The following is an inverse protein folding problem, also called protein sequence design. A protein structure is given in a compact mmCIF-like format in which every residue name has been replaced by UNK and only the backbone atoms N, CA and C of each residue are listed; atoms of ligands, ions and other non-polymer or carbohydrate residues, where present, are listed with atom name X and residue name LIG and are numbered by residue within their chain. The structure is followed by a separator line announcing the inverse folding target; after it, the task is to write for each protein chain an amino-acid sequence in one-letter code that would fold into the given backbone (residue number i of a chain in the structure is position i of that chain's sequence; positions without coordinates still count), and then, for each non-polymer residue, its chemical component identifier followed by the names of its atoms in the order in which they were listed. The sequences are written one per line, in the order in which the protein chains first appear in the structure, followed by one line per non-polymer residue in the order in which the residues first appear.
data_IF_549928766652
#
_entry.id   IF_549928766652
#
_cell.length_a   1.000
_cell.length_b   1.000
_cell.length_c   1.000
_cell.angle_alpha   90.00
_cell.angle_beta   90.00
_cell.angle_gamma   90.00
#
_symmetry.space_group_name_H-M   'P 1'
#
loop_
_entity.id
_entity.type
_entity.pdbx_description
1 polymer ?
#
# COMPACT_ATOMS: atom_id res chain seq x y z
N UNK A 1 11.29 16.97 8.03
CA UNK A 1 10.89 16.81 8.49
C UNK A 1 11.70 16.59 7.26
N UNK A 2 11.52 16.66 6.62
CA UNK A 2 11.57 16.55 6.22
C UNK A 2 12.48 15.96 5.45
N UNK A 3 12.46 15.98 5.31
CA UNK A 3 12.82 15.35 4.70
C UNK A 3 12.94 15.46 3.85
N UNK A 4 13.39 14.88 3.54
CA UNK A 4 13.52 14.74 2.54
C UNK A 4 14.01 14.34 2.18
N UNK A 5 14.15 14.05 1.22
CA UNK A 5 15.08 13.78 1.01
C UNK A 5 15.15 13.29 -0.12
N UNK A 6 15.01 13.26 -0.48
CA UNK A 6 15.42 13.16 -1.30
C UNK A 6 15.42 12.33 -2.14
N UNK A 7 14.99 12.39 -2.30
CA UNK A 7 15.40 11.88 -3.47
C UNK A 7 15.45 11.25 -3.80
N UNK A 8 15.62 10.70 -3.86
CA UNK A 8 16.14 10.25 -4.42
C UNK A 8 15.08 9.44 -5.13
N UNK A 9 15.09 8.87 -5.58
CA UNK A 9 14.42 9.04 -5.91
C UNK A 9 13.91 8.42 -6.28
N UNK A 10 14.39 6.82 -6.32
CA UNK A 10 13.17 6.08 -7.07
C UNK A 10 13.00 5.30 -5.61
N UNK A 11 11.84 5.27 -5.14
CA UNK A 11 11.35 4.26 -3.94
C UNK A 11 11.85 2.60 -4.84
N UNK A 12 11.98 2.10 -4.00
CA UNK A 12 12.66 0.85 -4.42
C UNK A 12 12.04 -0.34 -2.50
N UNK A 13 11.14 -0.81 -2.98
CA UNK A 13 10.37 -1.91 -1.99
C UNK A 13 10.55 -2.63 -2.04
N UNK A 14 11.03 -3.23 -0.56
CA UNK A 14 11.41 -4.97 -0.98
C UNK A 14 9.71 -5.79 -0.56
N UNK A 15 10.25 -7.18 -0.23
CA UNK A 15 8.95 -8.10 -0.02
C UNK A 15 8.78 -7.77 0.84
N UNK A 16 9.38 -7.44 1.93
CA UNK A 16 8.94 -7.09 3.58
C UNK A 16 8.03 -6.10 3.62
N UNK A 17 8.63 -4.71 2.67
CA UNK A 17 7.75 -3.69 2.42
C UNK A 17 6.48 -3.90 2.20
N UNK A 18 6.20 -4.75 0.78
CA UNK A 18 4.91 -4.86 -0.03
C UNK A 18 4.08 -5.70 1.07
N UNK A 19 4.38 -6.54 1.96
CA UNK A 19 3.96 -7.32 3.01
C UNK A 19 3.10 -6.42 3.96
N UNK A 20 4.23 -5.43 4.33
CA UNK A 20 3.24 -4.52 5.19
C UNK A 20 2.96 -3.28 4.73
N UNK A 21 2.88 -3.22 3.70
CA UNK A 21 1.84 -2.23 3.15
C UNK A 21 0.72 -3.13 3.05
N UNK A 22 0.61 -4.19 2.18
CA UNK A 22 -0.85 -4.33 2.24
C UNK A 22 -1.52 -4.86 3.55
N UNK A 23 -0.74 -5.39 4.57
CA UNK A 23 -1.59 -5.56 5.92
C UNK A 23 -1.81 -4.22 6.22
N UNK A 24 -1.53 -2.61 6.04
CA UNK A 24 -1.81 -1.72 5.94
C UNK A 24 -3.21 -1.33 5.20
N UNK A 25 -3.18 -1.63 3.83
CA UNK A 25 -4.19 -1.72 3.12
C UNK A 25 -5.35 -1.87 3.50
N UNK A 26 -5.11 -3.64 3.81
CA UNK A 26 -6.25 -4.58 4.59
C UNK A 26 -7.16 -4.08 5.39
N UNK A 27 -6.26 -3.21 6.55
CA UNK A 27 -6.64 -3.13 7.78
C UNK A 27 -7.78 -1.67 7.67
N UNK A 28 -7.28 -0.94 6.44
CA UNK A 28 -7.86 0.38 6.55
C UNK A 28 -9.37 -0.05 5.32
N UNK A 29 -9.43 -1.12 4.76
CA UNK A 29 -9.86 -1.71 3.91
C UNK A 29 -11.11 -1.88 4.43
N UNK A 30 -11.05 -2.69 5.45
CA UNK A 30 -11.90 -2.98 7.06
C UNK A 30 -13.16 -1.76 7.23
N UNK A 31 -12.12 -0.57 7.93
CA UNK A 31 -12.84 0.27 7.94
C UNK A 31 -13.42 1.29 7.25
N UNK A 32 -13.35 1.24 5.88
CA UNK A 32 -14.08 1.45 4.83
C UNK A 32 -14.63 0.75 4.36
N UNK A 33 -15.25 -0.28 4.15
CA UNK A 33 -15.37 -1.13 3.34
C UNK A 33 -17.68 -0.57 2.60
N UNK A 34 -17.67 -0.07 2.78
CA UNK A 34 -19.12 0.28 2.91
C UNK A 34 -18.87 1.82 2.47
N UNK A 35 -17.92 2.44 2.05
CA UNK A 35 -17.35 4.07 1.58
C UNK A 35 -17.11 3.06 -0.25
N UNK A 36 -17.63 4.16 -0.84
CA UNK A 36 -17.06 4.25 -2.48
C UNK A 36 -15.71 4.39 -2.60
N UNK A 37 -14.53 4.74 -2.15
CA UNK A 37 -12.87 4.59 -1.92
C UNK A 37 -12.35 2.73 -1.85
N UNK A 38 -13.60 2.54 -0.98
CA UNK A 38 -12.64 1.02 -0.72
C UNK A 38 -12.52 -0.06 -2.07
N UNK A 39 -13.29 0.77 -2.83
CA UNK A 39 -12.72 -0.33 -4.49
C UNK A 39 -11.46 -0.02 -4.76
N UNK A 40 -10.85 1.40 -4.66
CA UNK A 40 -9.91 1.91 -4.68
C UNK A 40 -8.93 1.31 -4.15
N UNK A 41 -8.76 0.83 -2.85
CA UNK A 41 -8.49 -0.24 -2.10
C UNK A 41 -8.07 -1.12 -2.08
N UNK A 42 -9.01 -1.89 -2.16
CA UNK A 42 -9.18 -3.08 -3.34
C UNK A 42 -8.19 -3.48 -4.21
N UNK A 43 -8.64 -2.77 -5.36
CA UNK A 43 -7.56 -3.25 -5.89
C UNK A 43 -6.01 -2.90 -6.09
N UNK A 44 -5.76 -1.89 -5.33
CA UNK A 44 -4.41 -1.79 -4.87
C UNK A 44 -4.15 -3.08 -3.67
N UNK A 45 -5.09 -3.42 -3.16
CA UNK A 45 -4.54 -4.68 -2.26
C UNK A 45 -4.20 -5.79 -3.32
N UNK A 46 -5.41 -6.13 -4.37
CA UNK A 46 -4.85 -7.08 -5.21
C UNK A 46 -3.64 -6.73 -5.87
N UNK A 47 -3.39 -5.50 -6.44
CA UNK A 47 -1.84 -5.47 -6.88
C UNK A 47 -0.69 -5.58 -5.92
N UNK A 48 -0.88 -5.20 -4.75
CA UNK A 48 -0.01 -5.47 -3.80
C UNK A 48 0.88 -7.17 -3.99
N UNK A 49 -0.59 -7.59 -3.72
CA UNK A 49 -0.06 -9.49 -3.54
C UNK A 49 0.53 -9.83 -4.39
N UNK A 50 0.48 -9.58 -5.94
CA UNK A 50 0.62 -9.98 -7.11
C UNK A 50 2.53 -9.28 -7.45
N UNK A 51 2.57 -8.62 -6.54
CA UNK A 51 4.02 -7.82 -6.18
C UNK A 51 5.27 -8.57 -5.27
N UNK A 52 4.13 -9.09 -4.64
CA UNK A 52 4.58 -9.65 -3.43
C UNK A 52 4.69 -11.54 -3.27
N UNK A 53 4.06 -11.52 -4.00
CA UNK A 53 3.82 -13.22 -4.00
C UNK A 53 4.93 -13.93 -5.12
#
# INVERSE_FOLDING_TARGET
MTTNEPQRSRAVFSTEDFRLIREAVASHLQVIKDQPDSVKYSNLYHRLGRLSG
#
